data_IF_023665014018
#
_entry.id   IF_023665014018
#
_cell.length_a   1.000
_cell.length_b   1.000
_cell.length_c   1.000
_cell.angle_alpha   90.00
_cell.angle_beta   90.00
_cell.angle_gamma   90.00
#
_symmetry.space_group_name_H-M   'P 1'
#
loop_
_entity.id
_entity.type
_entity.pdbx_description
1 polymer ?
#
# COMPACT_ATOMS: atom_id res chain seq x y z
N UNK A 1 21.88 -8.31 11.23
CA UNK A 1 21.39 -7.21 9.92
C UNK A 1 21.07 -8.39 9.07
N UNK A 2 21.60 -9.25 8.53
CA UNK A 2 21.11 -10.42 7.73
C UNK A 2 19.60 -10.68 7.94
N UNK A 3 19.68 -11.48 9.16
CA UNK A 3 18.43 -11.97 9.96
C UNK A 3 17.31 -11.41 9.64
N UNK A 4 17.50 -10.11 10.32
CA UNK A 4 16.52 -9.08 10.21
C UNK A 4 15.89 -9.12 8.80
N UNK A 5 16.60 -8.67 7.51
CA UNK A 5 15.77 -8.40 6.50
C UNK A 5 15.42 -9.60 6.17
N UNK A 6 15.90 -10.69 6.19
CA UNK A 6 15.37 -12.15 5.75
C UNK A 6 14.11 -12.55 6.45
N UNK A 7 14.25 -12.40 7.88
CA UNK A 7 13.30 -12.70 8.58
C UNK A 7 12.15 -11.32 8.13
N UNK A 8 11.87 -10.37 7.65
CA UNK A 8 11.07 -9.47 6.97
C UNK A 8 10.57 -10.84 5.55
N UNK A 9 11.30 -11.23 4.77
CA UNK A 9 10.73 -11.29 4.20
C UNK A 9 10.01 -13.19 3.90
N UNK A 10 10.74 -13.80 4.91
CA UNK A 10 9.52 -14.97 5.06
C UNK A 10 8.42 -14.36 6.41
N UNK A 11 8.47 -13.47 7.63
CA UNK A 11 7.37 -13.10 8.20
C UNK A 11 6.35 -12.18 6.94
N UNK A 12 6.54 -11.78 5.77
CA UNK A 12 5.80 -11.28 4.88
C UNK A 12 5.71 -12.59 3.75
N UNK A 13 5.85 -13.44 4.31
CA UNK A 13 5.11 -14.66 3.49
C UNK A 13 5.92 -14.89 2.32
N UNK A 14 7.18 -14.12 1.68
CA UNK A 14 7.22 -14.15 0.21
C UNK A 14 8.47 -15.42 -0.54
N UNK A 15 7.77 -16.31 -1.38
CA UNK A 15 8.68 -16.71 -1.83
C UNK A 15 10.06 -17.11 -1.99
N UNK A 16 10.37 -15.71 -2.24
CA UNK A 16 12.35 -15.67 -3.12
C UNK A 16 12.68 -14.96 -1.56
N UNK A 17 12.41 -15.03 -0.59
CA UNK A 17 13.04 -15.03 1.05
C UNK A 17 13.30 -16.78 1.15
N UNK A 18 12.77 -17.31 0.97
CA UNK A 18 12.57 -18.86 1.47
C UNK A 18 14.72 -19.54 1.45
N UNK A 19 15.24 -19.62 0.03
CA UNK A 19 16.26 -19.51 -0.06
C UNK A 19 17.71 -18.64 0.69
N UNK A 20 17.38 -17.14 0.85
CA UNK A 20 18.16 -16.38 1.06
C UNK A 20 17.97 -16.35 2.69
N UNK A 21 17.09 -17.08 3.63
CA UNK A 21 16.52 -17.09 4.57
C UNK A 21 17.26 -18.26 5.33
N UNK A 22 17.62 -19.76 4.38
CA UNK A 22 17.65 -20.70 4.98
C UNK A 22 19.55 -20.87 4.61
N UNK A 23 20.23 -19.86 4.01
CA UNK A 23 21.95 -19.89 3.85
C UNK A 23 21.99 -19.11 4.73
N UNK A 24 21.25 -17.77 5.38
CA UNK A 24 21.63 -17.26 6.20
C UNK A 24 21.80 -17.70 7.56
N UNK A 25 20.54 -18.68 8.19
CA UNK A 25 20.79 -19.45 9.57
C UNK A 25 21.44 -20.15 9.08
N UNK A 26 21.85 -21.10 8.13
CA UNK A 26 22.65 -22.32 8.25
C UNK A 26 24.09 -21.82 8.47
N UNK A 27 24.60 -20.28 7.76
CA UNK A 27 25.79 -19.98 7.81
C UNK A 27 25.98 -19.37 9.41
N UNK A 28 24.96 -18.68 10.14
CA UNK A 28 24.79 -18.26 11.91
C UNK A 28 25.40 -19.40 12.30
N UNK A 29 24.52 -20.92 12.01
CA UNK A 29 24.70 -22.08 12.61
C UNK A 29 25.64 -22.45 12.81
N UNK A 30 26.31 -22.54 11.83
CA UNK A 30 28.01 -23.06 11.85
C UNK A 30 28.84 -22.05 12.22
N UNK A 31 28.35 -20.53 12.11
CA UNK A 31 29.57 -19.90 12.88
C UNK A 31 29.37 -19.96 14.24
N UNK A 32 27.90 -20.34 14.87
CA UNK A 32 27.63 -19.91 16.40
C UNK A 32 28.59 -21.59 16.68
N UNK A 33 28.31 -22.58 15.45
CA UNK A 33 28.99 -23.55 16.25
C UNK A 33 30.59 -23.80 16.07
N UNK A 34 31.55 -23.23 15.36
CA UNK A 34 32.94 -22.85 14.89
C UNK A 34 33.32 -21.82 16.15
N UNK A 35 32.72 -20.82 16.42
CA UNK A 35 33.00 -19.62 17.64
C UNK A 35 32.68 -20.07 19.38
N UNK A 36 32.74 -21.72 19.53
CA UNK A 36 32.50 -21.76 20.33
C UNK A 36 31.47 -21.15 21.27
N UNK A 37 29.77 -20.70 20.51
CA UNK A 37 28.88 -20.22 21.33
C UNK A 37 27.95 -21.28 22.22
N UNK A 38 27.55 -21.02 23.13
CA UNK A 38 26.50 -21.72 23.92
C UNK A 38 25.60 -23.03 23.29
N UNK A 39 25.89 -24.10 23.69
CA UNK A 39 25.30 -25.17 23.16
C UNK A 39 23.51 -25.03 22.74
N UNK A 40 23.00 -24.27 23.55
CA UNK A 40 21.63 -23.80 23.75
C UNK A 40 21.12 -22.99 22.36
N UNK A 41 22.61 -22.00 22.03
CA UNK A 41 22.06 -21.17 20.59
C UNK A 41 21.90 -22.11 18.85
N UNK A 42 22.87 -23.40 19.42
CA UNK A 42 22.90 -24.03 18.41
C UNK A 42 21.95 -24.43 18.12
N UNK A 43 21.49 -25.37 19.25
CA UNK A 43 19.60 -25.73 19.07
C UNK A 43 18.45 -25.28 18.83
N UNK A 44 18.78 -23.82 19.01
CA UNK A 44 17.84 -22.70 18.60
C UNK A 44 18.05 -22.77 17.15
N UNK A 45 18.98 -22.23 16.86
CA UNK A 45 19.32 -22.16 15.47
C UNK A 45 18.56 -23.18 14.26
N UNK A 46 18.91 -24.60 14.62
CA UNK A 46 18.73 -25.70 14.45
C UNK A 46 17.53 -25.38 14.16
N UNK A 47 16.70 -25.59 15.21
CA UNK A 47 15.10 -25.72 15.29
C UNK A 47 14.57 -24.50 14.15
N UNK A 48 15.00 -23.35 14.18
CA UNK A 48 14.54 -22.20 13.34
C UNK A 48 14.74 -22.63 12.18
N UNK A 49 16.14 -23.25 11.55
CA UNK A 49 16.28 -23.93 10.43
C UNK A 49 15.12 -24.56 9.85
N UNK A 50 14.91 -25.72 10.59
CA UNK A 50 13.69 -26.67 10.71
C UNK A 50 12.89 -26.25 10.56
N UNK A 51 11.72 -25.29 11.50
CA UNK A 51 10.63 -24.05 10.83
C UNK A 51 10.76 -23.90 9.97
N UNK A 52 12.09 -23.03 9.46
CA UNK A 52 12.11 -22.28 8.22
C UNK A 52 11.62 -23.32 6.87
N UNK A 53 12.28 -24.57 6.92
CA UNK A 53 12.46 -25.87 5.63
C UNK A 53 10.45 -26.01 5.57
N UNK A 54 10.21 -26.44 6.73
CA UNK A 54 8.48 -26.90 6.92
C UNK A 54 8.09 -25.56 6.22
N UNK A 55 8.05 -24.47 6.83
CA UNK A 55 7.37 -22.97 5.98
C UNK A 55 7.42 -22.95 4.93
N UNK A 56 7.72 -23.60 3.91
CA UNK A 56 8.55 -23.42 2.07
C UNK A 56 6.61 -23.15 1.71
N UNK A 57 5.37 -23.99 1.69
CA UNK A 57 4.48 -24.05 1.34
C UNK A 57 4.03 -22.56 1.34
N UNK A 58 3.92 -21.99 2.43
CA UNK A 58 3.50 -20.74 3.44
C UNK A 58 3.62 -19.73 2.50
N UNK A 59 4.63 -19.99 2.11
CA UNK A 59 5.77 -18.55 1.34
C UNK A 59 5.19 -18.66 -0.36
N UNK A 60 4.08 -17.58 -0.20
CA UNK A 60 3.04 -18.09 -1.86
C UNK A 60 3.25 -16.40 -2.50
N UNK A 61 3.72 -14.99 -1.51
CA UNK A 61 3.59 -14.03 -1.98
C UNK A 61 5.06 -13.74 -3.02
N UNK A 62 4.78 -12.88 -3.83
CA UNK A 62 5.41 -12.93 -5.12
C UNK A 62 6.89 -11.70 -5.05
N UNK A 63 6.55 -10.96 -3.95
CA UNK A 63 7.72 -9.65 -3.61
C UNK A 63 7.39 -9.45 -1.98
N UNK A 64 8.38 -8.72 -1.83
CA UNK A 64 8.29 -8.04 -0.77
C UNK A 64 7.70 -6.25 -0.91
N UNK A 65 7.27 -6.24 -0.20
CA UNK A 65 6.40 -4.67 -0.47
C UNK A 65 6.82 -4.10 1.04
N UNK A 66 7.59 -2.84 0.93
CA UNK A 66 8.27 -2.95 2.30
C UNK A 66 7.40 -1.32 2.53
N UNK A 67 6.66 -1.77 3.98
CA UNK A 67 5.94 -0.45 4.37
C UNK A 67 7.64 0.96 4.72
N UNK A 68 6.80 1.98 4.50
CA UNK A 68 7.82 2.81 5.09
C UNK A 68 8.33 3.01 6.64
N UNK A 69 7.34 2.46 6.89
CA UNK A 69 6.81 2.27 8.58
C UNK A 69 8.36 1.42 9.09
N UNK A 70 8.26 -0.15 8.27
CA UNK A 70 9.31 -1.29 8.56
C UNK A 70 10.91 -0.51 8.48
N UNK A 71 10.45 0.17 7.09
CA UNK A 71 11.92 0.26 6.83
C UNK A 71 12.51 1.35 7.83
N UNK A 72 11.68 2.38 8.01
CA UNK A 72 11.88 3.34 9.31
C UNK A 72 12.56 2.56 10.54
N UNK A 73 11.86 1.73 11.46
CA UNK A 73 11.81 0.91 12.13
C UNK A 73 13.60 0.14 11.96
N UNK A 74 13.67 -0.51 10.73
CA UNK A 74 14.91 -1.39 11.01
C UNK A 74 16.07 -0.66 10.55
N UNK A 75 15.77 0.69 9.67
CA UNK A 75 16.51 1.58 9.78
C UNK A 75 17.15 2.05 10.90
N UNK A 76 16.45 2.71 11.88
CA UNK A 76 16.73 3.35 12.84
C UNK A 76 17.60 2.21 13.83
N UNK A 77 17.33 0.84 13.82
CA UNK A 77 17.90 -0.19 14.52
C UNK A 77 19.45 -0.58 14.29
N UNK A 78 19.29 -0.45 12.60
CA UNK A 78 20.74 -1.01 12.29
C UNK A 78 21.60 0.37 12.13
N UNK A 79 20.97 1.33 12.47
CA UNK A 79 21.80 2.36 12.14
C UNK A 79 22.52 2.68 13.08
N UNK A 80 21.72 2.58 14.04
CA UNK A 80 21.81 3.00 15.66
C UNK A 80 22.90 1.59 16.12
N UNK A 81 22.51 0.31 16.00
CA UNK A 81 24.13 -0.48 16.06
C UNK A 81 25.45 -0.21 15.35
N UNK A 82 25.19 0.30 14.01
CA UNK A 82 26.06 0.68 13.20
C UNK A 82 27.09 1.63 13.71
N UNK A 83 26.33 2.74 14.02
CA UNK A 83 26.98 4.19 15.06
C UNK A 83 27.60 3.54 16.45
N UNK A 84 26.97 2.76 16.96
CA UNK A 84 27.38 2.37 18.42
C UNK A 84 28.80 1.57 18.40
N UNK A 85 28.76 1.11 17.33
CA UNK A 85 30.29 -0.20 16.87
C UNK A 85 31.14 1.13 16.24
N UNK A 86 30.62 2.33 15.41
CA UNK A 86 32.02 3.31 15.39
C UNK A 86 32.33 3.88 17.08
N UNK A 87 31.34 4.72 17.41
CA UNK A 87 31.81 5.06 18.58
C UNK A 87 32.45 4.37 19.12
N UNK A 88 32.28 3.15 19.56
CA UNK A 88 32.80 2.30 20.47
C UNK A 88 34.20 1.85 19.86
N UNK A 89 34.72 1.84 19.04
CA UNK A 89 35.94 1.93 17.88
C UNK A 89 36.81 2.89 18.61
N UNK A 90 36.09 4.10 17.92
CA UNK A 90 36.50 5.93 18.12
C UNK A 90 37.32 6.13 19.77
N UNK A 91 36.31 5.42 20.64
CA UNK A 91 36.43 5.88 21.89
C UNK A 91 37.28 4.76 22.45
N UNK A 92 37.92 3.57 21.61
CA UNK A 92 38.81 2.79 22.14
C UNK A 92 40.20 2.84 20.85
N UNK A 93 40.02 4.47 20.64
CA UNK A 93 41.82 4.75 19.87
C UNK A 93 42.86 5.05 21.16
N UNK A 94 43.86 4.44 21.01
CA UNK A 94 44.82 5.17 21.98
C UNK A 94 45.07 6.44 22.19
N UNK A 95 45.17 7.14 20.68
CA UNK A 95 45.09 8.38 20.78
C UNK A 95 43.37 9.17 21.88
N UNK A 96 42.99 9.13 22.86
CA UNK A 96 41.65 9.27 23.36
C UNK A 96 42.56 8.69 24.80
N UNK A 97 42.72 10.11 25.27
CA UNK A 97 42.88 9.82 27.13
C UNK A 97 41.34 9.76 27.61
N UNK A 98 41.35 8.78 28.42
CA UNK A 98 39.47 8.49 29.31
C UNK A 98 39.72 8.51 30.52
N UNK A 99 38.91 9.05 31.06
CA UNK A 99 38.58 9.10 32.57
C UNK A 99 37.98 8.13 33.59
N UNK A 100 37.43 7.28 32.59
CA UNK A 100 36.66 5.79 32.54
C UNK A 100 36.91 4.95 31.51
N UNK A 101 36.93 3.85 32.08
CA UNK A 101 37.36 2.38 31.54
C UNK A 101 36.02 2.07 30.98
N UNK A 102 35.93 1.46 29.56
CA UNK A 102 34.69 0.73 29.40
C UNK A 102 34.43 -0.28 29.65
N UNK A 103 33.19 -1.14 30.49
CA UNK A 103 33.19 -2.79 30.49
C UNK A 103 33.95 -3.62 29.20
N UNK A 104 35.21 -4.82 29.77
CA UNK A 104 36.21 -5.56 28.85
C UNK A 104 34.99 -6.01 27.40
N UNK A 105 33.62 -6.23 27.47
CA UNK A 105 32.71 -6.74 26.45
C UNK A 105 32.76 -5.39 24.98
N UNK A 106 32.90 -4.22 25.51
CA UNK A 106 33.50 -2.89 24.64
C UNK A 106 34.56 -2.89 24.47
N UNK A 107 35.64 -3.16 24.56
CA UNK A 107 36.75 -3.54 24.24
C UNK A 107 37.35 -4.60 23.11
N UNK A 108 38.03 -3.29 22.14
CA UNK A 108 38.40 -4.46 20.82
C UNK A 108 39.77 -4.94 21.10
N UNK A 109 40.10 -6.22 20.74
CA UNK A 109 41.55 -6.51 20.98
C UNK A 109 42.80 -5.38 20.27
N UNK A 110 42.56 -5.22 19.21
CA UNK A 110 43.30 -4.27 18.64
C UNK A 110 42.78 -3.48 17.77
N UNK A 111 43.07 -2.31 17.14
CA UNK A 111 42.66 -0.99 16.34
C UNK A 111 42.66 -2.10 14.47
N UNK A 112 43.22 -2.58 14.64
CA UNK A 112 43.16 -3.73 12.83
C UNK A 112 41.74 -4.64 13.37
N UNK A 113 41.47 -5.06 14.30
CA UNK A 113 40.48 -5.74 14.32
C UNK A 113 38.96 -5.32 14.55
N UNK A 114 39.10 -4.34 15.55
CA UNK A 114 37.95 -3.12 14.60
C UNK A 114 37.79 -2.84 13.50
N UNK A 115 39.05 -1.96 12.78
CA UNK A 115 39.31 -1.47 11.14
C UNK A 115 38.25 -2.49 10.04
N UNK A 116 38.44 -4.11 10.33
CA UNK A 116 38.13 -5.75 10.19
C UNK A 116 36.46 -5.76 9.91
N UNK A 117 35.81 -5.10 11.40
CA UNK A 117 34.55 -5.39 11.54
C UNK A 117 34.35 -4.07 10.73
N UNK A 118 34.66 -3.35 10.48
CA UNK A 118 33.93 -1.85 9.84
C UNK A 118 33.67 -1.63 8.44
N UNK A 119 34.68 -3.17 7.73
CA UNK A 119 34.81 -3.25 6.59
C UNK A 119 33.51 -4.28 6.49
N UNK A 120 33.42 -5.16 7.16
CA UNK A 120 32.53 -6.25 7.30
C UNK A 120 31.05 -5.89 7.64
N UNK A 121 31.35 -4.34 8.07
CA UNK A 121 29.46 -4.05 7.92
C UNK A 121 29.50 -3.19 6.95
N UNK A 122 30.70 -2.72 5.87
CA UNK A 122 29.75 -2.11 4.65
C UNK A 122 29.92 -2.99 4.02
N UNK A 123 30.71 -4.10 3.75
CA UNK A 123 30.03 -5.52 2.79
C UNK A 123 28.35 -6.18 3.04
N UNK A 124 28.51 -5.90 4.62
CA UNK A 124 27.03 -6.67 5.07
C UNK A 124 26.15 -5.68 4.23
N UNK A 125 25.64 -4.25 4.69
CA UNK A 125 24.82 -3.21 4.46
C UNK A 125 25.20 -3.50 2.51
N UNK A 126 26.20 -3.44 1.78
CA UNK A 126 25.72 -4.04 0.47
C UNK A 126 25.24 -5.04 0.15
N UNK A 127 25.29 -6.45 1.07
CA UNK A 127 24.85 -7.32 0.78
C UNK A 127 23.44 -7.12 1.10
N UNK A 128 22.86 -6.51 2.06
CA UNK A 128 21.66 -6.05 2.42
C UNK A 128 20.88 -5.01 1.32
N UNK A 129 21.43 -4.04 0.60
CA UNK A 129 20.66 -3.76 -0.70
C UNK A 129 20.38 -4.47 -1.77
N UNK A 130 21.36 -5.99 -2.10
CA UNK A 130 21.41 -6.62 -2.79
C UNK A 130 19.89 -7.48 -2.44
N UNK A 131 19.90 -7.86 -1.42
CA UNK A 131 19.13 -8.78 -1.12
C UNK A 131 17.80 -7.77 -0.18
N UNK A 132 17.51 -6.97 -0.46
CA UNK A 132 16.78 -5.89 -0.69
C UNK A 132 15.64 -5.62 -2.56
N UNK A 133 17.00 -5.11 -2.95
CA UNK A 133 16.54 -5.72 -4.33
C UNK A 133 16.10 -6.78 -5.35
N UNK A 134 16.52 -7.44 -4.87
CA UNK A 134 16.34 -9.49 -4.97
C UNK A 134 14.64 -9.26 -4.62
N UNK A 135 14.61 -9.07 -3.00
CA UNK A 135 13.41 -9.35 -2.36
C UNK A 135 11.88 -8.50 -3.03
N UNK A 136 12.58 -7.57 -3.61
CA UNK A 136 11.05 -6.31 -3.65
C UNK A 136 11.09 -6.40 -5.46
N UNK A 137 11.69 -7.08 -6.21
CA UNK A 137 11.18 -7.04 -7.18
C UNK A 137 10.79 -6.12 -8.59
N UNK A 138 10.45 -6.21 -9.31
CA UNK A 138 9.91 -5.19 -10.06
C UNK A 138 8.66 -5.37 -9.76
N UNK A 139 8.18 -3.75 -9.21
CA UNK A 139 7.02 -2.91 -8.68
C UNK A 139 5.57 -4.35 -10.05
N UNK A 140 5.17 -4.75 -9.67
CA UNK A 140 4.16 -4.93 -10.37
C UNK A 140 2.73 -4.23 -9.86
N UNK A 141 2.39 -3.58 -10.73
CA UNK A 141 0.95 -2.63 -11.07
C UNK A 141 -0.13 -3.59 -10.97
N UNK A 142 -0.82 -3.39 -9.85
CA UNK A 142 -2.23 -4.24 -9.87
C UNK A 142 -3.68 -3.42 -10.53
N UNK A 143 -4.32 -4.61 -11.76
CA UNK A 143 -5.30 -3.75 -12.29
C UNK A 143 -4.34 -3.40 -13.68
N UNK A 144 -5.10 -3.10 -14.75
CA UNK A 144 -4.84 -2.90 -16.01
C UNK A 144 -5.13 -1.20 -16.10
N UNK A 145 -4.97 -0.82 -17.31
CA UNK A 145 -5.39 0.71 -17.83
C UNK A 145 -6.97 0.04 -18.55
N UNK A 146 -7.31 1.38 -18.04
CA UNK A 146 -8.97 1.54 -18.95
C UNK A 146 -8.82 1.03 -20.34
N UNK A 147 -10.09 0.06 -20.06
CA UNK A 147 -10.36 -0.95 -21.70
C UNK A 147 -12.28 0.07 -21.90
N UNK A 148 -12.20 1.13 -22.20
CA UNK A 148 -13.49 1.53 -22.44
C UNK A 148 -14.62 0.86 -22.88
N UNK A 149 -14.14 0.05 -24.16
CA UNK A 149 -14.97 -1.20 -24.34
C UNK A 149 -15.71 -2.36 -23.71
N UNK A 150 -14.55 -2.65 -22.84
CA UNK A 150 -14.77 -3.26 -21.92
C UNK A 150 -15.74 -3.12 -20.31
N UNK A 151 -15.34 -1.82 -20.20
CA UNK A 151 -16.66 -1.08 -19.23
C UNK A 151 -17.57 -0.94 -19.55
N UNK A 152 -18.17 -0.56 -20.97
CA UNK A 152 -19.49 -0.08 -21.60
C UNK A 152 -20.06 -1.46 -21.71
N UNK A 153 -19.20 -2.69 -22.19
CA UNK A 153 -20.03 -4.08 -21.85
C UNK A 153 -20.32 -4.34 -20.74
N UNK A 154 -19.40 -4.27 -19.79
CA UNK A 154 -20.23 -4.22 -18.64
C UNK A 154 -21.38 -3.69 -18.04
N UNK A 155 -21.13 -2.46 -18.20
CA UNK A 155 -21.80 -1.53 -17.44
C UNK A 155 -24.02 -1.58 -18.62
N UNK A 156 -23.22 -1.93 -19.94
CA UNK A 156 -24.47 -2.04 -20.43
C UNK A 156 -25.15 -3.17 -20.10
N UNK A 157 -24.67 -4.68 -20.04
CA UNK A 157 -25.27 -5.92 -19.75
C UNK A 157 -25.93 -6.09 -18.22
N UNK A 158 -24.97 -5.61 -17.29
CA UNK A 158 -25.59 -5.91 -16.01
C UNK A 158 -25.39 -4.78 -15.33
N UNK A 159 -25.17 -3.62 -15.50
CA UNK A 159 -25.21 -2.48 -15.09
C UNK A 159 -24.45 -1.69 -14.28
N UNK A 160 -24.32 -0.62 -13.17
CA UNK A 160 -23.72 0.15 -12.20
C UNK A 160 -24.16 0.76 -11.30
N UNK A 161 -23.16 1.17 -10.26
CA UNK A 161 -23.45 2.01 -9.15
C UNK A 161 -23.10 3.81 -9.67
N UNK A 162 -23.51 4.68 -8.82
CA UNK A 162 -23.27 6.02 -9.01
C UNK A 162 -22.31 6.07 -9.49
N UNK A 163 -20.96 5.81 -9.07
CA UNK A 163 -19.36 5.99 -8.94
C UNK A 163 -18.64 5.09 -9.97
N UNK A 164 -19.34 3.98 -10.82
CA UNK A 164 -19.06 3.61 -12.16
C UNK A 164 -17.89 4.60 -13.26
N UNK A 165 -18.67 4.91 -13.05
CA UNK A 165 -18.79 6.79 -14.05
C UNK A 165 -17.17 7.60 -13.78
N UNK A 166 -16.56 7.04 -12.33
CA UNK A 166 -15.48 7.87 -12.42
C UNK A 166 -14.38 7.23 -12.89
N UNK A 167 -14.67 5.71 -13.54
CA UNK A 167 -13.46 5.53 -13.98
C UNK A 167 -12.93 5.71 -15.39
N UNK A 168 -13.80 6.84 -16.10
CA UNK A 168 -13.58 7.58 -17.33
C UNK A 168 -12.88 9.06 -17.05
N UNK A 169 -12.58 8.97 -15.80
CA UNK A 169 -11.11 9.79 -15.28
C UNK A 169 -10.34 9.26 -15.58
N UNK A 170 -9.62 8.41 -16.15
CA UNK A 170 -8.51 7.34 -16.27
C UNK A 170 -7.59 7.99 -15.65
N UNK A 171 -7.55 8.33 -14.11
CA UNK A 171 -6.54 8.40 -13.14
C UNK A 171 -6.51 7.35 -12.21
N UNK A 172 -7.42 6.46 -12.43
CA UNK A 172 -7.41 4.79 -11.77
C UNK A 172 -6.98 3.57 -12.75
N UNK A 173 -6.61 2.82 -11.82
CA UNK A 173 -6.47 1.36 -12.53
C UNK A 173 -7.61 0.67 -12.54
N UNK A 174 -7.87 -0.50 -13.17
CA UNK A 174 -9.08 -1.35 -13.16
C UNK A 174 -8.84 -2.46 -13.05
N UNK A 175 -9.54 -3.39 -11.88
CA UNK A 175 -9.84 -4.56 -11.88
C UNK A 175 -10.57 -5.62 -12.55
N UNK A 176 -10.60 -6.12 -13.50
CA UNK A 176 -11.32 -6.74 -14.01
C UNK A 176 -12.07 -8.40 -13.58
N UNK A 177 -12.95 -8.98 -12.94
CA UNK A 177 -13.52 -9.97 -12.85
C UNK A 177 -13.98 -10.41 -14.16
N UNK A 178 -13.05 -11.87 -14.21
CA UNK A 178 -13.76 -12.84 -15.04
C UNK A 178 -14.42 -14.37 -14.58
N UNK A 179 -15.76 -14.34 -15.03
CA UNK A 179 -15.97 -16.21 -14.41
C UNK A 179 -16.07 -16.96 -15.11
N UNK A 180 -14.82 -17.12 -15.75
CA UNK A 180 -14.29 -18.14 -17.01
C UNK A 180 -15.53 -17.97 -18.34
N UNK A 181 -16.34 -17.15 -18.83
CA UNK A 181 -16.45 -16.80 -20.25
C UNK A 181 -16.04 -15.37 -20.57
N UNK A 182 -16.51 -14.47 -19.52
CA UNK A 182 -16.34 -13.06 -19.73
C UNK A 182 -16.12 -12.17 -18.88
N UNK A 183 -16.08 -11.21 -18.61
CA UNK A 183 -15.64 -9.86 -17.47
C UNK A 183 -17.03 -9.55 -17.09
N UNK A 184 -17.56 -9.96 -16.11
CA UNK A 184 -18.85 -9.29 -15.45
C UNK A 184 -18.53 -8.51 -14.30
N UNK A 185 -17.61 -8.12 -13.94
CA UNK A 185 -17.26 -7.35 -12.41
C UNK A 185 -15.94 -6.54 -12.83
N UNK A 186 -16.18 -4.88 -12.19
CA UNK A 186 -14.88 -4.45 -12.27
C UNK A 186 -14.93 -3.58 -11.37
N UNK A 187 -13.44 -3.29 -10.65
CA UNK A 187 -13.14 -2.62 -9.43
C UNK A 187 -12.13 -1.60 -9.97
N UNK A 188 -12.64 -0.38 -9.75
CA UNK A 188 -11.52 0.62 -9.71
C UNK A 188 -10.28 0.93 -8.84
N UNK A 189 -9.00 1.38 -9.29
CA UNK A 189 -8.30 0.79 -8.28
C UNK A 189 -6.84 1.87 -7.99
N UNK A 190 -6.68 2.52 -7.04
CA UNK A 190 -5.48 3.50 -6.96
C UNK A 190 -4.12 2.58 -5.96
N UNK A 191 -2.99 2.66 -6.48
CA UNK A 191 -1.79 2.41 -5.65
C UNK A 191 -1.25 3.61 -4.76
N UNK A 192 -0.79 3.24 -3.45
CA UNK A 192 -0.42 4.27 -2.74
C UNK A 192 0.26 3.46 -1.49
N UNK A 193 1.43 3.94 -2.16
CA UNK A 193 2.51 2.70 -0.83
C UNK A 193 2.68 1.27 -0.79
N UNK A 194 2.37 0.92 0.21
CA UNK A 194 1.67 -0.54 0.16
C UNK A 194 0.65 -0.66 0.44
N UNK A 195 -0.58 0.05 -0.16
CA UNK A 195 -1.88 -0.01 -0.51
C UNK A 195 -2.45 0.15 -1.47
N UNK A 196 -3.40 -0.88 -1.49
CA UNK A 196 -4.43 -0.93 -3.15
C UNK A 196 -5.65 -0.05 -2.25
N UNK A 197 -5.61 1.00 -3.10
CA UNK A 197 -7.56 1.81 -2.62
C UNK A 197 -8.39 1.18 -3.59
N UNK A 198 -9.44 0.26 -2.97
CA UNK A 198 -10.73 0.07 -3.91
C UNK A 198 -11.67 1.20 -3.80
N UNK A 199 -11.91 2.05 -4.86
CA UNK A 199 -13.06 2.75 -4.95
C UNK A 199 -14.61 2.19 -5.04
N UNK A 200 -15.33 3.04 -3.67
CA UNK A 200 -16.77 2.41 -4.49
C UNK A 200 -16.90 1.06 -4.10
N UNK A 201 -18.04 0.85 -4.70
CA UNK A 201 -18.49 -0.63 -4.96
C UNK A 201 -18.12 -1.02 -6.01
N UNK A 202 -17.70 -2.62 -6.07
CA UNK A 202 -18.11 -3.08 -7.99
C UNK A 202 -19.41 -2.57 -8.53
N UNK A 203 -19.07 -3.02 -10.02
CA UNK A 203 -19.87 -2.46 -11.28
C UNK A 203 -19.71 -3.68 -11.98
N UNK A 204 -21.09 -3.97 -12.43
CA UNK A 204 -21.41 -5.38 -13.05
C UNK A 204 -22.34 -6.37 -12.33
N UNK A 205 -22.05 -7.24 -12.43
CA UNK A 205 -23.43 -8.50 -12.33
C UNK A 205 -22.97 -8.46 -10.81
N UNK A 206 -24.14 -8.09 -10.30
CA UNK A 206 -24.46 -8.31 -8.60
C UNK A 206 -24.12 -9.90 -7.85
N UNK A 207 -24.57 -10.82 -8.37
CA UNK A 207 -24.49 -12.29 -8.52
C UNK A 207 -22.96 -12.13 -7.78
N UNK A 208 -21.93 -12.18 -8.81
CA UNK A 208 -20.81 -12.06 -9.01
C UNK A 208 -19.45 -11.52 -7.84
N UNK A 209 -20.45 -10.27 -6.93
CA UNK A 209 -19.87 -9.45 -6.21
C UNK A 209 -18.74 -10.06 -5.18
N UNK A 210 -19.05 -11.09 -4.86
CA UNK A 210 -18.80 -12.29 -4.03
C UNK A 210 -17.51 -12.96 -4.43
N UNK A 211 -17.38 -13.48 -5.29
CA UNK A 211 -16.39 -14.03 -6.22
C UNK A 211 -15.23 -13.39 -6.14
N UNK A 212 -15.68 -12.23 -7.25
CA UNK A 212 -14.88 -10.84 -7.61
C UNK A 212 -13.91 -10.21 -6.14
N UNK A 213 -14.42 -9.84 -5.63
CA UNK A 213 -13.96 -9.52 -4.32
C UNK A 213 -12.95 -10.48 -3.59
N UNK A 214 -13.29 -11.69 -3.43
CA UNK A 214 -12.42 -12.85 -3.06
C UNK A 214 -11.23 -13.43 -4.10
N UNK A 215 -11.70 -12.52 -5.59
CA UNK A 215 -10.26 -12.74 -6.66
C UNK A 215 -9.34 -11.53 -6.38
N UNK A 216 -10.19 -10.24 -6.25
CA UNK A 216 -9.31 -9.01 -5.48
C UNK A 216 -8.19 -9.24 -4.41
N UNK A 217 -9.02 -9.59 -3.98
CA UNK A 217 -8.25 -9.57 -2.26
C UNK A 217 -6.83 -10.61 -2.41
N UNK A 218 -7.31 -12.12 -3.36
CA UNK A 218 -6.13 -12.60 -3.34
C UNK A 218 -5.11 -12.04 -4.07
N UNK A 219 -6.05 -11.80 -5.13
CA UNK A 219 -4.54 -10.90 -6.17
C UNK A 219 -3.62 -9.68 -5.40
N UNK A 220 -4.37 -8.89 -4.66
CA UNK A 220 -3.52 -7.98 -3.59
C UNK A 220 -2.38 -8.54 -2.99
N UNK A 221 -2.94 -9.49 -2.29
CA UNK A 221 -2.07 -10.26 -1.50
C UNK A 221 -1.38 -10.88 -1.64
N UNK A 222 -1.37 -12.09 -2.84
CA UNK A 222 -0.20 -12.53 -3.99
C UNK A 222 0.48 -11.34 -4.24
N UNK A 223 0.35 -10.52 -4.59
CA UNK A 223 1.62 -9.00 -4.22
C UNK A 223 2.11 -8.57 -3.24
N UNK A 224 1.60 -8.63 -1.79
CA UNK A 224 1.74 -8.31 -0.60
C UNK A 224 2.08 -6.69 -0.44
N UNK A 225 0.38 -6.37 -1.44
CA UNK A 225 -0.38 -5.14 -0.73
C UNK A 225 -1.56 -6.10 0.01
N UNK A 226 -2.30 -3.97 0.70
CA UNK A 226 -2.53 -4.48 1.90
C UNK A 226 -4.16 -3.43 1.03
N UNK A 227 -5.10 -4.23 0.88
CA UNK A 227 -6.38 -3.82 0.04
C UNK A 227 -7.13 -3.11 1.25
N UNK A 228 -7.69 -1.38 0.47
CA UNK A 228 -8.40 -0.63 1.41
C UNK A 228 -9.54 -0.16 0.60
N UNK A 229 -10.60 -0.17 1.01
CA UNK A 229 -12.08 -0.07 0.38
C UNK A 229 -12.22 1.19 0.65
N UNK A 230 -12.58 1.72 0.31
CA UNK A 230 -13.06 3.45 0.31
C UNK A 230 -14.48 3.70 -0.30
N UNK A 231 -15.70 4.18 0.71
CA UNK A 231 -16.99 4.69 0.28
C UNK A 231 -17.64 3.95 -0.12
N UNK A 232 -17.74 2.42 0.86
CA UNK A 232 -18.78 1.76 0.42
C UNK A 232 -19.93 1.72 0.95
N UNK A 233 -20.52 1.21 0.03
CA UNK A 233 -22.11 1.00 0.51
C UNK A 233 -22.58 0.02 1.80
N UNK A 234 -23.48 0.20 2.56
CA UNK A 234 -23.80 -0.64 3.77
C UNK A 234 -24.02 -2.42 3.39
N UNK A 235 -24.47 -2.73 1.81
CA UNK A 235 -24.48 -3.73 1.70
C UNK A 235 -23.16 -4.35 0.90
N UNK A 236 -21.92 -3.89 0.69
CA UNK A 236 -20.67 -4.36 0.46
C UNK A 236 -19.70 -4.39 1.37
N UNK A 237 -19.75 -3.29 2.49
CA UNK A 237 -19.60 -3.77 4.24
C UNK A 237 -19.98 -5.03 4.70
N UNK A 238 -21.01 -5.62 4.15
CA UNK A 238 -21.53 -7.08 5.10
C UNK A 238 -20.32 -8.07 3.82
N UNK A 239 -20.43 -8.01 2.94
CA UNK A 239 -19.86 -8.83 2.48
C UNK A 239 -18.11 -9.15 2.49
N UNK A 240 -17.66 -7.55 3.02
CA UNK A 240 -16.15 -7.31 3.46
C UNK A 240 -16.05 -7.96 4.73
N UNK A 241 -16.71 -7.97 5.44
CA UNK A 241 -16.73 -8.05 6.84
C UNK A 241 -16.59 -9.94 7.16
N UNK A 242 -16.97 -10.65 5.99
CA UNK A 242 -16.97 -12.10 5.81
C UNK A 242 -15.71 -11.94 5.56
N UNK A 243 -14.84 -11.61 4.68
CA UNK A 243 -13.46 -11.81 4.46
C UNK A 243 -12.42 -11.35 5.51
N UNK A 244 -12.96 -10.55 6.61
CA UNK A 244 -12.38 -10.45 7.85
C UNK A 244 -11.93 -8.52 7.79
N UNK A 245 -12.73 -7.65 6.93
CA UNK A 245 -12.74 -6.38 7.01
C UNK A 245 -13.32 -5.81 8.61
N UNK A 246 -12.71 -4.66 9.03
CA UNK A 246 -13.35 -3.83 9.92
C UNK A 246 -13.46 -2.40 9.01
N UNK A 247 -14.54 -1.94 9.37
CA UNK A 247 -14.91 -0.75 9.01
C UNK A 247 -15.03 0.21 9.67
N UNK A 248 -14.55 1.37 9.47
CA UNK A 248 -14.91 2.97 9.99
C UNK A 248 -15.57 3.78 9.34
N UNK A 249 -16.69 3.73 9.93
CA UNK A 249 -17.48 5.66 9.24
C UNK A 249 -17.05 6.74 9.24
N UNK A 250 -16.97 7.20 8.74
CA UNK A 250 -16.20 8.75 8.60
C UNK A 250 -17.14 9.58 7.69
N UNK A 251 -18.05 9.44 7.24
CA UNK A 251 -18.85 10.06 6.03
C UNK A 251 -20.48 9.89 6.28
N UNK A 252 -21.23 10.64 5.59
CA UNK A 252 -22.30 9.84 4.89
C UNK A 252 -22.65 10.91 3.51
N UNK A 253 -23.51 10.04 2.69
CA UNK A 253 -23.60 10.62 1.00
C UNK A 253 -24.50 10.93 1.28
N UNK A 254 -25.20 11.82 1.06
CA UNK A 254 -26.70 13.04 0.76
C UNK A 254 -27.13 12.60 -0.45
N UNK A 255 -28.19 12.03 -0.28
CA UNK A 255 -29.51 11.20 -1.62
C UNK A 255 -30.48 12.58 -1.26
N UNK A 256 -30.51 12.71 -2.73
CA UNK A 256 -31.86 14.00 -2.94
C UNK A 256 -32.75 12.85 -4.05
N UNK A 257 -34.02 12.15 -3.46
CA UNK A 257 -34.95 11.65 -4.50
C UNK A 257 -35.82 13.14 -5.32
N UNK A 258 -35.03 12.64 -6.38
CA UNK A 258 -35.70 13.97 -7.67
C UNK A 258 -37.29 13.76 -8.06
N UNK A 259 -37.41 12.32 -7.77
CA UNK A 259 -39.01 12.45 -8.36
C UNK A 259 -40.02 13.29 -7.15
N UNK A 260 -39.83 13.33 -5.99
CA UNK A 260 -40.54 13.52 -4.91
C UNK A 260 -39.65 15.52 -4.64
N UNK A 261 -38.80 15.61 -4.87
CA UNK A 261 -37.96 17.23 -4.81
C UNK A 261 -38.64 18.20 -4.96
N UNK A 262 -39.73 18.43 -4.04
CA UNK A 262 -40.01 20.39 -3.96
C UNK A 262 -39.61 21.31 -3.04
N UNK A 263 -39.71 22.41 -3.66
CA UNK A 263 -39.51 23.54 -2.78
C UNK A 263 -40.45 24.05 -2.11
N UNK A 264 -41.72 23.73 -1.97
CA UNK A 264 -42.81 23.67 -1.08
C UNK A 264 -42.43 23.62 0.51
N UNK A 265 -43.65 24.28 1.26
CA UNK A 265 -43.37 23.93 2.60
C UNK A 265 -42.65 24.63 3.28
N UNK A 266 -42.77 24.32 4.85
CA UNK A 266 -42.10 24.91 5.37
C UNK A 266 -40.51 24.68 6.01
N UNK A 267 -40.29 23.39 5.58
CA UNK A 267 -38.85 22.90 5.78
C UNK A 267 -38.25 23.34 4.83
N UNK A 268 -38.84 24.02 3.61
CA UNK A 268 -37.62 24.39 2.33
C UNK A 268 -37.59 25.66 2.34
N UNK A 269 -37.94 26.65 3.53
CA UNK A 269 -38.14 28.06 3.30
C UNK A 269 -36.34 28.70 3.19
N UNK A 270 -35.76 28.23 3.37
CA UNK A 270 -34.15 28.47 3.46
C UNK A 270 -33.81 28.41 1.89
N UNK A 271 -33.70 27.28 1.32
CA UNK A 271 -33.78 26.84 0.06
C UNK A 271 -34.73 27.86 -0.67
N UNK A 272 -35.91 27.92 -0.90
CA UNK A 272 -36.62 29.24 -1.90
C UNK A 272 -36.16 30.21 -1.61
N UNK A 273 -35.67 30.86 -0.37
CA UNK A 273 -34.76 32.20 -0.41
C UNK A 273 -33.42 32.09 -0.93
N UNK A 274 -32.78 31.51 -0.69
CA UNK A 274 -31.75 30.93 -1.37
C UNK A 274 -31.52 31.28 -3.20
N UNK A 275 -33.24 30.48 -3.26
CA UNK A 275 -33.35 30.25 -5.03
C UNK A 275 -33.42 31.66 -5.35
N UNK A 276 -34.37 32.27 -4.76
CA UNK A 276 -35.11 33.18 -4.97
C UNK A 276 -34.35 34.47 -5.27
N UNK A 277 -33.08 34.64 -4.31
CA UNK A 277 -31.96 35.52 -4.32
C UNK A 277 -30.94 35.94 -5.50
N UNK A 278 -30.77 34.05 -5.70
CA UNK A 278 -29.95 34.02 -7.08
C UNK A 278 -30.41 34.29 -8.04
N UNK A 279 -32.04 33.96 -8.21
CA UNK A 279 -32.39 34.10 -9.25
C UNK A 279 -32.64 35.88 -9.59
N UNK A 280 -32.80 36.81 -8.59
CA UNK A 280 -32.60 38.25 -8.00
C UNK A 280 -32.00 39.21 -9.14
N UNK A 281 -30.43 38.33 -8.91
CA UNK A 281 -28.90 38.76 -8.74
C UNK A 281 -28.79 38.36 -10.49
N UNK A 282 -29.30 37.63 -10.93
CA UNK A 282 -29.17 37.74 -12.46
C UNK A 282 -29.03 35.87 -13.24
N UNK A 283 -28.76 35.18 -11.96
CA UNK A 283 -28.21 34.21 -12.48
C UNK A 283 -28.75 33.19 -13.00
N UNK A 284 -28.36 32.16 -14.06
CA UNK A 284 -29.22 31.21 -15.00
C UNK A 284 -28.27 30.23 -14.57
N UNK A 285 -28.85 28.69 -14.57
CA UNK A 285 -28.31 27.29 -14.78
C UNK A 285 -28.46 27.19 -16.20
N UNK A 286 -27.33 26.58 -16.93
CA UNK A 286 -27.56 25.93 -17.77
C UNK A 286 -27.21 24.68 -18.05
N UNK A 287 -27.64 23.86 -18.42
CA UNK A 287 -27.20 22.20 -19.08
C UNK A 287 -26.08 22.59 -20.24
N UNK A 288 -25.18 22.07 -20.64
CA UNK A 288 -24.26 21.92 -21.55
C UNK A 288 -23.98 20.24 -22.29
N UNK A 289 -24.09 20.19 -22.82
CA UNK A 289 -24.21 18.13 -22.93
C UNK A 289 -22.48 18.38 -24.19
N UNK A 290 -22.05 17.03 -23.93
CA UNK A 290 -21.29 16.84 -25.24
C UNK A 290 -20.96 17.28 -26.60
N UNK A 291 -20.33 17.23 -27.72
CA UNK A 291 -19.20 17.18 -27.42
C UNK A 291 -19.17 18.98 -27.16
N UNK A 292 -18.57 19.21 -25.89
CA UNK A 292 -17.85 20.38 -24.98
C UNK A 292 -16.56 21.10 -26.04
N UNK A 293 -16.63 22.12 -25.60
CA UNK A 293 -15.48 22.67 -26.77
C UNK A 293 -14.49 23.54 -25.67
N UNK A 294 -13.46 23.83 -26.59
CA UNK A 294 -12.26 24.04 -26.13
C UNK A 294 -12.23 25.16 -24.55
N UNK A 295 -13.18 26.02 -25.85
CA UNK A 295 -13.90 27.36 -24.77
C UNK A 295 -14.46 27.30 -23.17
N UNK A 296 -15.04 26.77 -23.67
CA UNK A 296 -15.72 25.91 -22.45
C UNK A 296 -14.84 25.24 -21.27
N UNK A 297 -14.58 24.21 -21.69
CA UNK A 297 -13.56 23.21 -21.11
C UNK A 297 -12.45 24.53 -20.18
N UNK A 298 -11.77 25.48 -21.16
CA UNK A 298 -10.61 26.19 -20.76
C UNK A 298 -11.76 27.20 -19.52
N UNK A 299 -12.44 27.85 -19.47
CA UNK A 299 -13.29 28.72 -18.91
C UNK A 299 -13.76 28.26 -17.69
N UNK A 300 -14.19 27.07 -17.63
CA UNK A 300 -14.65 25.82 -16.74
C UNK A 300 -13.18 25.68 -15.77
N UNK A 301 -12.17 25.17 -16.48
CA UNK A 301 -10.79 25.28 -15.85
C UNK A 301 -10.26 26.64 -15.22
N UNK A 302 -10.40 27.49 -15.42
CA UNK A 302 -9.89 28.97 -15.17
C UNK A 302 -10.80 29.08 -13.68
N UNK A 303 -12.02 28.79 -13.71
CA UNK A 303 -12.59 28.61 -12.28
C UNK A 303 -12.17 28.10 -11.35
N UNK A 304 -11.85 26.70 -12.01
CA UNK A 304 -11.23 25.59 -11.07
C UNK A 304 -10.35 25.96 -10.36
N UNK A 305 -9.21 26.53 -10.96
CA UNK A 305 -7.72 27.04 -11.09
C UNK A 305 -7.62 28.20 -9.88
N UNK A 306 -8.53 29.37 -9.64
CA UNK A 306 -9.57 30.10 -8.89
C UNK A 306 -9.17 29.60 -8.02
N UNK A 307 -10.50 29.34 -7.24
CA UNK A 307 -11.23 28.34 -6.25
C UNK A 307 -9.98 27.28 -5.63
N UNK A 308 -9.06 26.57 -6.10
CA UNK A 308 -8.13 26.12 -5.77
C UNK A 308 -7.00 27.17 -5.27
N UNK A 309 -7.00 28.08 -5.24
CA UNK A 309 -6.03 29.03 -4.76
C UNK A 309 -4.45 28.27 -4.96
N UNK A 310 -4.14 27.69 -5.99
CA UNK A 310 -2.66 26.98 -5.80
C UNK A 310 -2.79 26.01 -4.65
N UNK A 311 -3.56 25.04 -4.00
CA UNK A 311 -3.95 23.89 -3.95
C UNK A 311 -3.76 22.74 -4.58
N UNK A 312 -3.26 21.73 -4.61
CA UNK A 312 -3.45 20.54 -5.62
C UNK A 312 -5.25 20.06 -5.44
N UNK A 313 -5.17 19.62 -7.05
CA UNK A 313 -6.32 18.78 -7.32
C UNK A 313 -6.67 17.84 -6.21
N UNK A 314 -7.81 17.41 -6.03
CA UNK A 314 -7.40 15.57 -5.38
C UNK A 314 -7.62 14.37 -6.29
N UNK A 315 -8.28 14.55 -6.79
CA UNK A 315 -8.68 13.14 -8.02
C UNK A 315 -9.37 11.88 -7.18
N UNK A 316 -9.59 10.86 -7.74
CA UNK A 316 -9.55 9.97 -7.18
C UNK A 316 -11.39 9.50 -7.24
N UNK A 317 -11.77 10.01 -5.94
CA UNK A 317 -13.25 10.10 -6.42
C UNK A 317 -14.25 11.42 -6.57
N UNK A 318 -13.07 12.50 -7.15
CA UNK A 318 -13.36 13.60 -7.16
C UNK A 318 -13.11 13.78 -8.66
N UNK A 319 -13.91 14.35 -9.70
CA UNK A 319 -13.61 14.61 -11.08
C UNK A 319 -12.04 16.18 -10.63
N UNK A 320 -11.23 16.10 -11.74
CA UNK A 320 -10.40 17.08 -12.10
C UNK A 320 -9.99 17.38 -13.62
N UNK A 321 -9.59 18.75 -13.73
CA UNK A 321 -8.98 19.06 -14.97
C UNK A 321 -7.77 18.67 -15.42
#
# INVERSE_FOLDING_TARGET
>A
FLLIVSGRGTSARVKRAYIPTIIIVTLTSLYSLLAGFRFSTGIFLALLLLFVIFSKNELFREQLVYSAEWMTIDGIIMGSLAILYIIIGVYNSPNIHHRHRLPEFFLFPSERIWFVGFIAILIVAFIILLLLRFLKNKRIQIGEALDESRIQHILSTYGGNPDSQLVFLKDKKVFYYNNGDEDTVFFQLSTFNNKILVMGDPSGKASDFEAATEALINEVDRYNYLPVFYENSEEMVMILHEFGYDFIKFGERAHVHLPDFTLSGKKMKGQRSSFNKVLKEGYRFDVITPPFSSETIYALKTVSDEWLGGRKEKGFSLGFF
#
